data_IF_106564778564
#
_entry.id   IF_106564778564
#
_cell.length_a   1.000
_cell.length_b   1.000
_cell.length_c   1.000
_cell.angle_alpha   90.00
_cell.angle_beta   90.00
_cell.angle_gamma   90.00
#
_symmetry.space_group_name_H-M   'P 1'
#
loop_
_entity.id
_entity.type
_entity.pdbx_description
1 polymer ?
#
# COMPACT_ATOMS: atom_id res chain seq x y z
N UNK A 1 4.33 -10.01 -8.06
CA UNK A 1 4.85 -8.68 -8.70
C UNK A 1 3.73 -7.59 -7.92
N UNK A 2 4.34 -6.56 -8.20
CA UNK A 2 3.27 -5.44 -7.24
C UNK A 2 1.77 -5.31 -8.40
N UNK A 3 1.53 -5.91 -9.46
CA UNK A 3 0.18 -6.04 -10.21
C UNK A 3 -0.27 -7.17 -9.48
N UNK A 4 0.11 -8.00 -9.61
CA UNK A 4 -0.26 -9.74 -8.83
C UNK A 4 -0.91 -9.04 -7.45
N UNK A 5 -0.62 -8.51 -6.56
CA UNK A 5 -0.63 -7.55 -5.05
C UNK A 5 -1.62 -6.96 -5.14
N UNK A 6 -1.80 -6.08 -6.31
CA UNK A 6 -2.43 -4.96 -6.16
C UNK A 6 -4.07 -6.31 -6.98
N UNK A 7 -4.06 -6.98 -7.89
CA UNK A 7 -4.90 -7.77 -8.03
C UNK A 7 -5.82 -8.34 -6.90
N UNK A 8 -4.82 -8.94 -5.82
CA UNK A 8 -4.92 -9.96 -4.73
C UNK A 8 -5.57 -9.02 -3.97
N UNK A 9 -5.07 -7.97 -3.63
CA UNK A 9 -6.04 -6.84 -2.52
C UNK A 9 -6.98 -6.79 -3.23
N UNK A 10 -7.68 -6.21 -4.35
CA UNK A 10 -8.70 -5.70 -4.84
C UNK A 10 -9.62 -7.13 -4.67
N UNK A 11 -9.04 -8.09 -5.40
CA UNK A 11 -9.99 -9.31 -4.66
C UNK A 11 -10.65 -9.62 -3.13
N UNK A 12 -9.83 -9.75 -2.00
CA UNK A 12 -9.98 -9.29 -1.38
C UNK A 12 -10.71 -8.56 -0.42
N UNK A 13 -10.39 -7.01 -1.21
CA UNK A 13 -11.70 -5.96 -0.61
C UNK A 13 -12.88 -6.75 -0.82
N UNK A 14 -13.26 -7.20 -2.04
CA UNK A 14 -14.46 -7.85 -2.31
C UNK A 14 -15.21 -8.47 -1.59
N UNK A 15 -14.19 -9.79 -0.79
CA UNK A 15 -14.50 -10.62 -0.15
C UNK A 15 -15.10 -9.91 1.27
N UNK A 16 -14.42 -9.29 1.63
CA UNK A 16 -14.75 -8.75 2.67
C UNK A 16 -15.61 -7.58 3.19
N UNK A 17 -15.82 -7.16 1.88
CA UNK A 17 -17.27 -5.71 1.36
C UNK A 17 -18.21 -7.16 1.59
N UNK A 18 -18.49 -8.40 0.51
CA UNK A 18 -19.55 -9.45 0.92
C UNK A 18 -19.81 -9.93 1.81
N UNK A 19 -18.67 -9.68 3.13
CA UNK A 19 -19.01 -10.28 4.23
C UNK A 19 -19.78 -9.83 5.03
N UNK A 20 -19.29 -8.39 5.26
CA UNK A 20 -19.87 -7.45 6.08
C UNK A 20 -21.38 -6.81 5.12
N UNK A 21 -21.85 -6.85 3.71
CA UNK A 21 -22.98 -6.69 3.52
C UNK A 21 -23.12 -5.60 2.74
N UNK A 22 -21.85 -4.85 2.18
CA UNK A 22 -22.09 -3.64 1.55
C UNK A 22 -22.61 -3.30 -0.06
N UNK A 23 -23.02 -2.51 -0.44
CA UNK A 23 -23.74 -2.14 -1.31
C UNK A 23 -22.53 -2.53 -2.61
N UNK A 24 -22.96 -2.79 -4.09
CA UNK A 24 -22.35 -3.11 -5.03
C UNK A 24 -21.21 -1.86 -5.55
N UNK A 25 -21.83 -0.62 -5.20
CA UNK A 25 -21.22 0.68 -5.13
C UNK A 25 -19.97 0.97 -4.55
N UNK A 26 -20.40 0.57 -2.66
CA UNK A 26 -19.04 0.43 -2.04
C UNK A 26 -18.26 -0.37 -2.15
N UNK A 27 -18.82 -1.89 -2.52
CA UNK A 27 -17.76 -3.16 -2.76
C UNK A 27 -16.91 -2.59 -4.28
N UNK A 28 -17.16 -1.78 -5.24
CA UNK A 28 -16.51 -1.57 -6.26
C UNK A 28 -15.61 -0.64 -5.84
N UNK A 29 -15.84 0.63 -4.94
CA UNK A 29 -14.50 1.84 -4.52
C UNK A 29 -13.80 1.23 -3.36
N UNK A 30 -14.23 -0.26 -3.01
CA UNK A 30 -13.26 -0.53 -1.73
C UNK A 30 -11.76 -1.63 -2.86
N UNK A 31 -12.49 -1.99 -3.99
CA UNK A 31 -11.91 -2.82 -4.61
C UNK A 31 -10.94 -2.13 -5.77
N UNK A 32 -11.06 -0.70 -6.20
CA UNK A 32 -10.39 -0.14 -7.20
C UNK A 32 -9.40 0.76 -5.96
N UNK A 33 -9.78 0.62 -4.50
CA UNK A 33 -9.09 1.52 -3.78
C UNK A 33 -8.07 0.78 -3.19
N UNK A 34 -8.16 -0.93 -2.78
CA UNK A 34 -7.40 -2.02 -2.98
C UNK A 34 -6.79 -1.99 -4.41
N UNK A 35 -6.94 -1.80 -5.42
CA UNK A 35 -6.02 -2.06 -6.34
C UNK A 35 -5.07 -0.84 -6.90
N UNK A 36 -5.53 0.15 -6.21
CA UNK A 36 -4.42 1.12 -6.65
C UNK A 36 -4.14 2.11 -5.47
N UNK A 37 -4.24 1.48 -4.52
CA UNK A 37 -3.33 1.72 -3.03
C UNK A 37 -1.75 2.36 -2.71
N UNK A 38 -1.07 1.23 -4.07
CA UNK A 38 0.24 1.11 -4.19
C UNK A 38 0.73 1.88 -5.44
N UNK A 39 -0.05 2.38 -6.45
CA UNK A 39 0.13 3.08 -7.73
C UNK A 39 1.52 4.21 -7.67
N UNK A 40 1.48 4.93 -6.13
CA UNK A 40 2.26 5.91 -6.11
C UNK A 40 3.57 5.41 -5.70
N UNK A 41 3.96 3.92 -5.60
CA UNK A 41 5.26 3.59 -4.93
C UNK A 41 6.21 3.65 -5.84
N UNK A 42 7.53 4.53 -5.88
CA UNK A 42 8.50 4.46 -6.81
C UNK A 42 9.25 3.32 -6.48
N UNK A 43 10.47 3.30 -7.72
CA UNK A 43 11.58 1.83 -7.77
C UNK A 43 12.21 1.30 -6.43
N UNK A 44 12.03 0.44 -6.19
CA UNK A 44 12.09 -0.20 -4.37
C UNK A 44 11.88 -0.04 -3.52
N UNK A 45 10.00 0.49 -3.82
CA UNK A 45 9.08 0.91 -2.69
C UNK A 45 9.55 1.64 -1.71
N UNK A 46 9.50 0.93 -0.47
CA UNK A 46 10.13 1.31 0.96
C UNK A 46 11.25 2.00 1.27
N UNK A 47 12.54 0.98 0.72
CA UNK A 47 13.74 1.39 0.69
C UNK A 47 14.17 2.17 0.23
N UNK A 48 13.47 3.02 -0.55
CA UNK A 48 13.92 4.79 -1.36
C UNK A 48 13.49 5.90 -0.89
N UNK A 49 11.70 5.45 -0.38
CA UNK A 49 10.89 6.77 0.49
C UNK A 49 11.48 7.33 1.26
N UNK A 50 11.85 7.12 1.84
CA UNK A 50 12.83 8.49 3.10
C UNK A 50 13.84 9.35 2.09
N UNK A 51 14.37 9.55 1.01
CA UNK A 51 14.84 9.46 0.19
C UNK A 51 14.23 10.34 -0.77
N UNK A 52 12.58 9.62 -1.50
CA UNK A 52 11.99 10.10 -1.86
C UNK A 52 11.41 11.21 -0.95
N UNK A 53 10.86 11.43 0.43
CA UNK A 53 10.17 12.27 0.97
C UNK A 53 11.66 13.27 1.31
N UNK A 54 12.60 13.26 2.26
CA UNK A 54 13.68 14.17 2.24
C UNK A 54 14.21 15.41 0.84
N UNK A 55 13.68 14.72 -0.17
CA UNK A 55 13.79 15.41 -1.78
C UNK A 55 12.45 15.87 -2.29
N UNK A 56 11.52 15.59 -2.18
CA UNK A 56 10.12 16.30 -2.56
C UNK A 56 9.37 16.29 -1.44
N UNK A 57 9.63 15.84 -0.35
CA UNK A 57 8.52 16.17 1.01
C UNK A 57 7.57 15.57 0.59
N UNK A 58 7.23 14.87 -0.27
CA UNK A 58 6.43 13.68 -0.66
C UNK A 58 6.75 12.52 -0.43
N UNK A 59 5.62 11.78 0.42
CA UNK A 59 5.35 9.88 0.46
C UNK A 59 4.63 9.32 -0.25
N UNK A 60 4.83 8.27 -0.18
CA UNK A 60 3.73 7.38 -1.67
C UNK A 60 2.67 7.50 -1.61
N UNK A 61 2.29 8.17 -0.37
CA UNK A 61 0.34 7.97 -0.50
C UNK A 61 0.04 9.63 -0.85
N UNK A 62 0.66 10.28 -0.71
CA UNK A 62 0.54 11.67 -1.37
C UNK A 62 0.36 11.68 -2.98
N UNK A 63 1.30 11.31 -3.24
CA UNK A 63 1.92 10.76 -4.73
C UNK A 63 0.90 9.71 -5.26
N UNK A 64 0.01 8.38 -4.17
CA UNK A 64 -0.92 7.74 -4.70
C UNK A 64 -2.05 8.40 -4.93
N UNK A 65 -2.66 9.53 -3.92
CA UNK A 65 -3.42 10.83 -4.26
C UNK A 65 -3.76 11.39 -5.35
N UNK A 66 -2.26 12.11 -5.41
CA UNK A 66 -2.07 13.07 -6.80
C UNK A 66 -2.32 12.52 -8.03
N UNK A 67 -2.15 11.17 -8.27
CA UNK A 67 -2.50 9.96 -9.32
C UNK A 67 -3.49 10.02 -9.74
N UNK A 68 -4.59 9.22 -8.11
CA UNK A 68 -5.80 9.28 -8.47
C UNK A 68 -6.63 10.18 -8.80
N UNK A 69 -6.42 11.54 -8.05
CA UNK A 69 -6.93 12.86 -8.62
C UNK A 69 -6.94 13.51 -10.10
N UNK A 70 -5.58 13.39 -10.47
CA UNK A 70 -5.04 13.70 -11.67
C UNK A 70 -4.24 14.66 -11.62
N UNK A 71 -3.72 15.12 -10.29
CA UNK A 71 -2.61 15.89 -10.39
C UNK A 71 -0.99 15.52 -11.17
N UNK A 72 -0.76 14.80 -10.83
CA UNK A 72 0.02 13.44 -11.48
C UNK A 72 -0.69 12.17 -12.13
N UNK A 73 0.81 12.21 -13.35
CA UNK A 73 0.81 11.09 -14.11
C UNK A 73 1.50 10.15 -14.10
N UNK A 74 1.18 9.01 -14.45
CA UNK A 74 1.78 7.50 -14.34
C UNK A 74 2.99 7.10 -15.16
N UNK A 75 2.73 8.01 -16.76
CA UNK A 75 3.38 8.06 -17.82
C UNK A 75 4.21 9.09 -17.94
N UNK A 76 5.50 9.20 -18.15
CA UNK A 76 6.52 10.16 -18.60
C UNK A 76 6.10 10.60 -19.77
N UNK A 77 6.70 11.67 -19.83
CA UNK A 77 6.54 12.57 -21.21
C UNK A 77 7.47 12.22 -22.56
N UNK A 78 6.15 11.69 -23.71
CA UNK A 78 7.18 10.94 -24.66
C UNK A 78 6.24 9.54 -24.35
N UNK A 79 6.26 8.92 -23.39
CA UNK A 79 5.55 6.99 -23.37
C UNK A 79 4.18 7.89 -23.98
N UNK A 80 3.16 8.68 -24.06
CA UNK A 80 2.06 8.43 -24.19
C UNK A 80 1.64 8.10 -25.23
N UNK A 81 2.85 8.09 -27.09
CA UNK A 81 2.36 7.36 -28.14
C UNK A 81 2.79 6.09 -28.16
N UNK A 82 3.08 5.53 -27.05
CA UNK A 82 2.79 3.82 -27.06
C UNK A 82 1.29 3.53 -26.18
N UNK A 83 0.41 4.26 -25.91
CA UNK A 83 -0.43 3.13 -25.04
C UNK A 83 -2.17 3.99 -26.05
N UNK A 84 -1.88 3.24 -25.96
CA UNK A 84 -3.72 2.83 -27.07
C UNK A 84 -4.47 3.37 -26.14
N UNK A 85 -5.46 4.32 -26.48
CA UNK A 85 -6.68 5.19 -25.66
C UNK A 85 -6.49 5.79 -24.46
N UNK A 86 -5.42 6.21 -24.40
CA UNK A 86 -5.03 6.95 -23.00
C UNK A 86 -5.96 7.68 -22.61
N UNK A 87 -6.20 7.35 -21.42
CA UNK A 87 -7.51 8.01 -20.31
C UNK A 87 -6.76 7.96 -18.70
N UNK A 88 -6.42 9.16 -18.24
CA UNK A 88 -6.23 9.38 -16.64
C UNK A 88 -7.20 8.38 -15.86
N UNK A 89 -6.52 7.93 -14.71
CA UNK A 89 -7.06 7.38 -13.77
C UNK A 89 -8.62 7.88 -13.10
N UNK A 90 -8.70 9.46 -12.71
CA UNK A 90 -9.42 9.79 -12.66
C UNK A 90 -11.07 10.11 -13.52
N UNK A 91 -10.29 10.13 -15.04
CA UNK A 91 -11.62 9.96 -15.99
C UNK A 91 -12.10 8.48 -16.25
N UNK A 92 -10.87 7.43 -15.85
CA UNK A 92 -11.24 5.73 -16.03
C UNK A 92 -12.35 5.76 -14.67
N UNK A 93 -12.45 6.28 -13.68
CA UNK A 93 -12.93 6.35 -12.55
C UNK A 93 -14.30 6.71 -12.27
N UNK A 94 -14.69 7.85 -13.13
CA UNK A 94 -15.88 8.89 -13.54
C UNK A 94 -16.69 8.67 -14.76
N UNK A 95 -15.67 7.74 -15.43
CA UNK A 95 -16.70 6.99 -16.80
C UNK A 95 -16.94 5.42 -16.04
N UNK A 96 -16.60 5.17 -15.04
CA UNK A 96 -17.84 4.28 -14.29
C UNK A 96 -18.42 4.41 -12.79
N UNK A 97 -18.51 5.74 -12.99
CA UNK A 97 -19.50 6.15 -11.49
C UNK A 97 -18.94 6.12 -10.61
N UNK A 98 -17.92 6.07 -10.19
CA UNK A 98 -17.00 6.25 -8.70
C UNK A 98 -15.98 7.45 -9.32
N UNK A 99 -16.19 8.10 -7.62
CA UNK A 99 -15.79 9.34 -7.42
C UNK A 99 -14.17 9.46 -6.97
N UNK A 100 -13.35 9.96 -8.04
CA UNK A 100 -11.98 10.01 -7.61
C UNK A 100 -11.24 10.18 -6.03
N UNK A 101 -12.21 11.33 -5.23
CA UNK A 101 -11.98 11.92 -4.46
C UNK A 101 -12.81 10.72 -3.14
N UNK A 102 -13.69 10.05 -3.65
CA UNK A 102 -13.89 9.13 -2.32
C UNK A 102 -13.10 7.84 -2.33
N UNK A 103 -12.27 7.65 -3.82
CA UNK A 103 -11.23 6.43 -3.69
C UNK A 103 -9.71 6.69 -2.89
N UNK A 104 -9.58 8.12 -3.26
CA UNK A 104 -8.40 8.72 -2.72
C UNK A 104 -8.32 8.80 -1.30
N UNK A 105 -9.64 9.28 -0.58
CA UNK A 105 -10.15 9.09 0.71
C UNK A 105 -9.73 8.00 1.72
N UNK A 106 -10.32 6.61 0.60
CA UNK A 106 -10.24 5.03 1.64
C UNK A 106 -8.56 5.12 1.62
N UNK A 107 -7.82 5.25 0.51
CA UNK A 107 -6.16 4.95 0.85
C UNK A 107 -6.02 5.51 1.60
N UNK A 108 -5.78 7.17 1.73
CA UNK A 108 -5.25 8.11 2.90
C UNK A 108 -5.72 7.36 4.33
N UNK A 109 -6.75 6.50 4.67
CA UNK A 109 -7.44 6.08 5.45
C UNK A 109 -7.82 7.16 7.05
N UNK A 110 -8.32 6.42 8.12
CA UNK A 110 -9.03 7.20 8.90
C UNK A 110 -8.12 7.85 9.58
N UNK A 111 -7.28 9.36 9.24
CA UNK A 111 -6.60 10.14 10.27
C UNK A 111 -6.13 11.08 9.58
N UNK A 112 -5.80 11.19 7.90
CA UNK A 112 -5.18 12.09 7.50
C UNK A 112 -5.92 13.79 7.05
N UNK A 113 -7.03 13.43 7.57
CA UNK A 113 -7.65 14.96 8.09
C UNK A 113 -7.18 15.22 9.35
N UNK A 114 -6.34 15.13 10.13
CA UNK A 114 -5.49 15.81 11.46
C UNK A 114 -6.22 15.44 12.45
N UNK A 115 -6.73 14.41 12.80
CA UNK A 115 -7.19 13.79 14.55
C UNK A 115 -6.33 12.23 14.24
N UNK A 116 -5.12 12.04 14.72
CA UNK A 116 -4.16 10.40 14.84
C UNK A 116 -5.36 10.34 15.83
N UNK A 117 -5.92 9.27 16.53
CA UNK A 117 -6.76 8.85 17.52
C UNK A 117 -5.30 8.09 18.34
N UNK A 118 -4.97 9.52 19.51
CA UNK A 118 -3.52 8.41 19.66
C UNK A 118 -4.34 7.27 20.83
N UNK A 119 -3.43 6.39 21.04
CA UNK A 119 -4.23 5.30 22.25
C UNK A 119 -5.01 6.29 23.48
N UNK A 120 -3.94 7.23 23.89
CA UNK A 120 -4.61 7.95 25.05
C UNK A 120 -6.03 8.60 25.01
N UNK A 121 -6.17 8.70 23.84
CA UNK A 121 -7.77 9.00 23.80
C UNK A 121 -9.11 7.40 23.84
N UNK A 122 -8.20 6.53 23.69
CA UNK A 122 -9.05 5.36 23.63
C UNK A 122 -9.33 5.19 25.60
N UNK A 123 -8.35 5.56 25.88
CA UNK A 123 -8.18 5.50 27.55
C UNK A 123 -9.04 6.25 28.71
N UNK A 124 -9.72 7.33 27.80
CA UNK A 124 -9.73 8.83 28.58
C UNK A 124 -11.57 9.11 28.41
N UNK A 125 -11.83 7.81 28.06
CA UNK A 125 -13.44 7.82 27.76
C UNK A 125 -14.35 8.91 27.19
N UNK A 126 -13.10 9.77 26.75
CA UNK A 126 -14.14 11.07 25.55
C UNK A 126 -14.57 10.45 24.57
N UNK A 127 -16.55 10.15 24.62
CA UNK A 127 -17.45 9.28 23.80
C UNK A 127 -17.73 10.63 22.61
N UNK A 128 -16.86 11.60 22.33
CA UNK A 128 -17.40 12.32 21.10
C UNK A 128 -17.19 11.58 19.78
N UNK A 129 -17.71 10.50 19.47
CA UNK A 129 -17.54 9.91 18.47
C UNK A 129 -18.84 10.60 17.67
N UNK A 130 -18.23 11.25 17.10
CA UNK A 130 -19.08 12.19 15.81
C UNK A 130 -19.64 10.72 14.73
N UNK A 131 -20.45 10.65 14.60
CA UNK A 131 -21.19 9.74 13.33
C UNK A 131 -20.49 9.90 11.91
N UNK A 132 -18.98 9.57 12.03
CA UNK A 132 -18.10 9.57 10.62
C UNK A 132 -18.14 7.51 11.03
N UNK A 133 -18.37 7.27 9.74
CA UNK A 133 -18.33 5.83 9.35
C UNK A 133 -17.01 5.65 8.41
N UNK A 134 -16.23 4.63 9.26
CA UNK A 134 -14.70 4.11 8.54
C UNK A 134 -14.78 3.27 8.24
N UNK A 135 -15.98 1.97 7.96
CA UNK A 135 -15.73 1.24 7.64
C UNK A 135 -14.80 0.73 6.54
N UNK A 136 -15.39 1.81 5.21
CA UNK A 136 -15.00 1.06 4.10
C UNK A 136 -13.57 1.51 4.16
N UNK A 137 -12.78 2.41 4.90
CA UNK A 137 -11.42 3.25 4.93
C UNK A 137 -10.48 2.13 5.87
N UNK A 138 -11.48 1.07 6.78
CA UNK A 138 -10.41 -0.08 7.36
C UNK A 138 -10.44 -1.18 6.73
N UNK A 139 -11.18 -1.37 5.79
CA UNK A 139 -10.76 -2.42 4.83
C UNK A 139 -9.74 -2.21 4.23
N UNK A 140 -9.43 -1.37 3.48
CA UNK A 140 -8.28 -0.81 2.82
C UNK A 140 -7.32 -0.54 3.49
N UNK A 141 -7.48 0.41 4.88
CA UNK A 141 -6.03 0.68 5.26
C UNK A 141 -6.31 0.49 7.18
N UNK A 142 -6.47 -0.36 7.62
CA UNK A 142 -7.28 -0.76 8.96
C UNK A 142 -6.24 -2.04 9.91
N UNK A 143 -6.51 -2.27 10.51
CA UNK A 143 -5.75 -3.19 11.75
C UNK A 143 -5.70 -4.54 11.03
N UNK A 144 -6.99 -4.80 10.28
CA UNK A 144 -6.79 -6.25 9.48
C UNK A 144 -7.53 -5.44 8.32
N UNK A 145 -6.86 -5.47 6.91
CA UNK A 145 -7.30 -5.30 5.98
C UNK A 145 -7.16 -6.21 4.78
N UNK A 146 -7.38 -5.75 3.43
CA UNK A 146 -7.08 -6.54 2.15
C UNK A 146 -5.41 -6.57 1.84
N UNK A 147 -4.80 -5.45 2.40
CA UNK A 147 -3.72 -5.20 2.25
C UNK A 147 -2.53 -6.28 2.88
N UNK A 148 -3.11 -6.21 3.78
CA UNK A 148 -2.16 -7.48 5.08
C UNK A 148 -2.32 -8.73 4.75
N UNK A 149 -3.72 -8.82 4.62
CA UNK A 149 -4.08 -10.21 4.53
C UNK A 149 -3.28 -10.49 2.82
N UNK A 150 -3.26 -10.00 2.09
CA UNK A 150 -2.27 -10.52 0.89
C UNK A 150 -1.02 -10.87 0.76
N UNK A 151 -0.34 -9.80 1.53
CA UNK A 151 1.05 -9.38 1.13
C UNK A 151 1.36 -11.02 2.31
N UNK A 152 0.92 -10.92 3.26
CA UNK A 152 1.17 -12.83 4.04
C UNK A 152 1.37 -13.52 3.53
N UNK A 153 0.23 -13.73 2.64
CA UNK A 153 0.39 -14.93 2.22
C UNK A 153 0.72 -14.86 0.56
N UNK A 154 0.63 -13.79 0.06
CA UNK A 154 2.06 -14.08 -1.11
C UNK A 154 3.43 -13.90 -0.75
N UNK A 155 4.39 -13.47 -0.28
CA UNK A 155 5.51 -13.11 0.94
C UNK A 155 5.31 -14.85 1.21
N UNK A 156 4.71 -15.21 2.21
CA UNK A 156 4.95 -16.86 2.53
C UNK A 156 5.07 -17.40 1.03
N UNK A 157 4.03 -17.86 0.07
CA UNK A 157 4.30 -18.78 -1.67
C UNK A 157 5.58 -18.08 -2.06
N UNK A 158 6.01 -16.59 -1.72
CA UNK A 158 6.93 -16.46 -2.84
C UNK A 158 8.38 -16.79 -2.00
N UNK A 159 8.58 -16.38 -0.63
CA UNK A 159 9.52 -16.71 0.14
C UNK A 159 9.62 -18.35 0.22
N UNK A 160 8.65 -18.99 0.42
CA UNK A 160 9.16 -20.60 0.52
C UNK A 160 8.77 -20.53 2.71
N UNK A 161 8.74 -18.88 3.16
CA UNK A 161 8.59 -19.07 4.41
C UNK A 161 6.89 -18.85 5.43
N UNK A 162 6.57 -20.31 5.42
CA UNK A 162 5.14 -20.83 5.85
C UNK A 162 4.58 -20.21 7.32
N UNK A 163 4.88 -19.09 7.56
CA UNK A 163 4.73 -18.48 8.82
C UNK A 163 3.31 -17.35 8.60
N UNK A 164 3.38 -16.85 7.17
CA UNK A 164 2.31 -16.31 6.64
C UNK A 164 0.86 -16.92 6.38
N UNK A 165 1.04 -18.08 6.02
CA UNK A 165 -0.53 -18.80 5.86
C UNK A 165 -1.51 -18.92 6.90
N UNK A 166 -2.33 -18.32 6.19
CA UNK A 166 -3.43 -17.16 7.58
C UNK A 166 -4.51 -17.92 6.77
N UNK A 167 -5.78 -18.34 8.21
CA UNK A 167 -6.75 -18.69 7.63
C UNK A 167 -7.73 -17.67 7.74
N UNK A 168 -7.61 -16.53 6.59
CA UNK A 168 -7.80 -15.62 5.78
C UNK A 168 -9.55 -16.08 5.29
N UNK A 169 -9.82 -16.41 4.80
CA UNK A 169 -11.50 -17.22 4.28
C UNK A 169 -12.33 -17.13 6.12
N UNK A 170 -11.81 -17.85 6.85
CA UNK A 170 -12.39 -17.89 8.23
C UNK A 170 -12.65 -16.62 8.70
N UNK A 171 -11.16 -15.81 8.75
CA UNK A 171 -11.37 -14.49 9.35
C UNK A 171 -12.41 -13.74 8.47
N UNK A 172 -12.29 -13.36 7.04
CA UNK A 172 -13.07 -12.73 6.59
C UNK A 172 -14.84 -13.07 6.48
N UNK A 173 -14.99 -14.04 6.98
CA UNK A 173 -16.56 -14.98 6.97
C UNK A 173 -16.89 -14.45 9.08
N UNK A 174 -16.13 -13.88 9.38
CA UNK A 174 -16.36 -13.70 10.81
C UNK A 174 -16.48 -11.75 10.56
N UNK A 175 -15.94 -11.38 9.36
CA UNK A 175 -16.08 -9.63 9.57
C UNK A 175 -17.25 -9.28 9.82
N UNK A 176 -17.67 -8.02 10.68
CA UNK A 176 -19.24 -7.68 11.14
C UNK A 176 -18.74 -6.28 10.83
N UNK A 177 -19.95 -5.17 10.12
CA UNK A 177 -20.04 -3.73 10.50
C UNK A 177 -20.63 -3.44 11.72
N UNK A 178 -20.09 -2.91 12.58
CA UNK A 178 -20.49 -2.14 13.56
C UNK A 178 -19.90 -0.81 14.04
N UNK A 179 -20.59 0.15 14.56
CA UNK A 179 -20.82 1.26 14.76
C UNK A 179 -19.92 1.99 13.90
N UNK A 180 -19.95 1.78 12.56
CA UNK A 180 -19.16 2.60 11.19
C UNK A 180 -17.54 2.08 11.52
N UNK A 181 -17.89 0.89 11.70
CA UNK A 181 -15.96 0.08 11.90
C UNK A 181 -16.04 -0.88 11.39
N UNK A 182 -15.17 -1.70 10.98
CA UNK A 182 -14.99 -2.90 11.10
C UNK A 182 -14.60 -3.55 12.22
N UNK A 183 -15.45 -4.83 12.83
CA UNK A 183 -15.46 -5.70 13.93
C UNK A 183 -15.10 -7.78 13.28
N UNK A 184 -14.45 -8.09 14.09
CA UNK A 184 -14.54 -9.63 14.13
C UNK A 184 -15.24 -9.93 15.19
N UNK A 185 -16.40 -10.97 14.94
CA UNK A 185 -17.00 -11.58 15.96
C UNK A 185 -16.16 -12.57 16.82
N UNK A 186 -16.94 -12.92 18.12
CA UNK A 186 -16.18 -14.17 18.96
C UNK A 186 -15.74 -15.23 18.15
N UNK A 187 -16.35 -15.93 17.26
CA UNK A 187 -16.49 -17.29 16.90
C UNK A 187 -14.88 -17.09 15.74
N UNK A 188 -14.36 -15.69 15.35
CA UNK A 188 -13.61 -15.49 14.49
C UNK A 188 -12.11 -15.16 15.38
N UNK A 189 -12.37 -14.61 16.58
CA UNK A 189 -10.62 -14.61 17.48
C UNK A 189 -9.72 -15.51 17.34
N UNK A 190 -10.10 -16.82 17.10
CA UNK A 190 -8.91 -17.95 16.82
C UNK A 190 -7.90 -17.41 15.54
N UNK A 191 -8.97 -16.85 14.46
CA UNK A 191 -7.95 -16.92 13.14
C UNK A 191 -7.47 -15.78 13.17
N UNK A 192 -8.26 -14.29 13.98
CA UNK A 192 -6.86 -12.84 14.14
C UNK A 192 -6.30 -13.27 14.74
N UNK A 193 -6.10 -13.71 15.88
CA UNK A 193 -4.89 -13.90 16.81
C UNK A 193 -4.09 -15.06 15.69
N UNK A 194 -4.16 -15.71 15.24
CA UNK A 194 -3.24 -16.64 14.09
C UNK A 194 -2.81 -15.27 13.28
N UNK A 195 -3.66 -14.77 12.66
CA UNK A 195 -2.83 -13.50 11.06
C UNK A 195 -2.25 -12.59 12.17
N UNK A 196 -1.99 -12.13 13.08
CA UNK A 196 -1.17 -11.03 13.84
C UNK A 196 -0.22 -11.85 14.70
N UNK A 197 -0.33 -13.41 14.90
CA UNK A 197 0.92 -14.24 15.10
C UNK A 197 1.75 -14.40 13.78
N UNK A 198 1.08 -14.30 12.99
CA UNK A 198 1.69 -14.87 11.42
C UNK A 198 2.57 -13.68 10.77
N UNK A 199 1.53 -12.77 11.30
CA UNK A 199 2.33 -11.07 11.22
C UNK A 199 3.92 -10.74 11.90
N UNK A 200 3.73 -11.30 12.79
CA UNK A 200 5.38 -10.81 13.67
C UNK A 200 5.85 -11.85 13.37
N UNK A 201 5.65 -12.91 13.25
CA UNK A 201 6.57 -14.11 12.96
C UNK A 201 7.14 -13.30 11.23
N UNK A 202 6.24 -13.30 10.06
CA UNK A 202 7.07 -13.21 9.01
C UNK A 202 7.80 -11.85 9.23
N UNK A 203 7.35 -10.67 9.93
CA UNK A 203 8.23 -9.56 10.01
C UNK A 203 9.21 -10.09 10.72
N UNK A 204 9.78 -10.98 11.79
CA UNK A 204 11.02 -10.80 12.43
C UNK A 204 11.70 -12.17 11.01
N UNK A 205 10.97 -13.49 10.22
CA UNK A 205 11.64 -14.08 9.77
C UNK A 205 12.13 -13.50 7.88
N UNK A 206 11.33 -12.42 7.28
CA UNK A 206 11.25 -12.02 6.30
C UNK A 206 10.94 -10.43 6.18
N UNK A 207 11.15 -9.33 6.73
CA UNK A 207 11.21 -8.43 6.64
C UNK A 207 12.37 -7.80 7.26
N UNK A 208 12.51 -8.34 8.54
CA UNK A 208 13.49 -7.59 9.50
C UNK A 208 14.77 -8.94 9.29
N UNK A 209 14.52 -9.76 8.61
CA UNK A 209 15.90 -10.31 7.97
C UNK A 209 17.25 -9.56 7.90
N UNK A 210 18.38 -10.16 8.72
CA UNK A 210 19.42 -9.30 8.59
C UNK A 210 19.62 -9.16 7.41
N UNK A 211 19.67 -9.78 6.72
CA UNK A 211 20.51 -9.65 4.70
C UNK A 211 19.71 -8.42 3.91
N UNK A 212 18.05 -9.08 4.41
CA UNK A 212 17.38 -7.34 3.64
C UNK A 212 18.02 -6.51 4.13
N UNK A 213 17.71 -6.11 5.46
CA UNK A 213 18.09 -4.81 6.30
C UNK A 213 19.35 -4.31 5.50
N UNK A 214 20.27 -5.37 5.61
CA UNK A 214 21.94 -4.66 4.75
C UNK A 214 21.71 -4.28 3.64
N UNK A 215 20.49 -5.30 2.68
CA UNK A 215 20.85 -4.92 1.11
C UNK A 215 20.16 -3.63 1.14
N UNK A 216 19.20 -3.52 2.12
CA UNK A 216 18.55 -2.08 1.90
C UNK A 216 19.46 -0.84 2.08
N UNK A 217 20.39 -0.65 3.36
CA UNK A 217 21.24 0.28 3.69
C UNK A 217 21.86 -0.18 2.54
N UNK A 218 22.13 -0.49 2.23
CA UNK A 218 23.82 -0.36 1.27
C UNK A 218 22.88 0.33 -0.33
N UNK A 219 21.65 -0.16 -0.64
CA UNK A 219 21.00 0.54 -2.12
C UNK A 219 20.49 1.84 -1.46
N UNK A 220 19.84 1.79 -0.46
CA UNK A 220 19.99 3.65 0.44
C UNK A 220 21.37 4.63 0.03
N UNK A 221 22.38 4.21 0.54
CA UNK A 221 23.64 4.57 0.51
C UNK A 221 23.95 4.72 -0.72
N UNK A 222 23.60 3.81 -1.73
CA UNK A 222 24.49 4.04 -3.13
C UNK A 222 23.82 5.26 -3.86
N UNK A 223 22.31 5.27 -3.76
CA UNK A 223 21.09 6.38 -3.45
C UNK A 223 22.09 7.78 -3.37
N UNK A 224 21.76 7.77 -1.82
CA UNK A 224 22.74 9.49 -1.15
C UNK A 224 23.94 9.31 -2.10
N UNK A 225 24.80 8.43 -2.38
CA UNK A 225 26.03 9.17 -2.85
C UNK A 225 26.51 9.44 -4.59
N UNK A 226 25.25 9.29 -4.92
CA UNK A 226 24.93 9.21 -6.26
C UNK A 226 23.58 10.41 -6.71
N UNK A 227 23.89 11.30 -5.58
CA UNK A 227 22.22 12.36 -5.95
C UNK A 227 22.73 13.10 -6.84
N UNK A 228 23.99 13.17 -7.73
CA UNK A 228 23.75 14.31 -9.01
C UNK A 228 23.35 13.65 -10.48
N UNK A 229 23.28 12.31 -9.83
CA UNK A 229 22.92 11.63 -11.27
C UNK A 229 21.35 10.88 -11.32
N UNK A 230 20.74 11.41 -10.51
CA UNK A 230 19.38 11.16 -10.20
C UNK A 230 18.41 12.10 -10.78
N UNK A 231 17.31 11.69 -10.86
CA UNK A 231 16.28 12.31 -11.45
C UNK A 231 15.88 13.09 -10.25
N UNK A 232 14.78 14.26 -10.27
CA UNK A 232 13.61 14.64 -9.07
C UNK A 232 12.64 13.40 -8.76
N UNK A 233 12.07 14.12 -7.53
CA UNK A 233 11.32 12.70 -6.55
C UNK A 233 10.66 12.11 -7.89
N UNK A 234 9.27 13.33 -8.54
CA UNK A 234 8.76 12.80 -9.34
C UNK A 234 8.95 11.77 -10.55
N UNK A 235 9.72 12.20 -11.16
CA UNK A 235 10.63 11.71 -12.30
C UNK A 235 11.17 9.97 -11.60
N UNK A 236 11.33 10.47 -10.63
CA UNK A 236 12.26 9.02 -9.74
C UNK A 236 11.25 8.22 -9.24
N UNK A 237 9.77 8.66 -9.35
CA UNK A 237 9.05 7.80 -8.91
C UNK A 237 8.53 6.61 -9.89
N UNK A 238 8.42 7.61 -11.36
CA UNK A 238 7.90 7.30 -12.18
C UNK A 238 8.72 5.88 -13.39
N UNK A 239 9.79 6.07 -12.47
CA UNK A 239 10.76 5.31 -12.56
C UNK A 239 10.73 3.58 -12.46
N UNK A 240 11.47 2.33 -13.17
CA UNK A 240 11.49 0.83 -12.77
C UNK A 240 12.70 1.00 -11.82
N UNK A 241 12.64 -0.51 -11.38
CA UNK A 241 14.07 -0.75 -10.28
C UNK A 241 15.49 -1.18 -11.47
N UNK A 242 15.30 -1.68 -12.59
CA UNK A 242 16.17 -1.54 -13.77
C UNK A 242 16.81 -0.50 -13.93
N UNK A 243 16.21 0.50 -13.98
CA UNK A 243 16.46 2.19 -14.74
C UNK A 243 17.50 2.36 -13.37
N UNK A 244 17.09 2.53 -12.13
CA UNK A 244 17.99 2.95 -11.32
C UNK A 244 19.05 2.05 -11.32
N UNK A 245 18.86 0.96 -10.77
CA UNK A 245 19.95 -0.03 -11.32
C UNK A 245 20.97 0.68 -12.28
N UNK A 246 20.71 0.67 -13.42
CA UNK A 246 21.50 1.21 -14.77
C UNK A 246 22.19 2.41 -14.34
N UNK A 247 21.17 3.33 -13.56
CA UNK A 247 21.70 4.66 -13.15
C UNK A 247 22.80 4.59 -11.82
N UNK A 248 22.31 3.84 -10.71
CA UNK A 248 23.59 3.43 -10.09
C UNK A 248 24.80 3.29 -10.69
N UNK A 249 24.88 2.08 -11.43
CA UNK A 249 25.96 0.77 -11.82
C UNK A 249 26.68 2.14 -12.84
N UNK A 250 26.16 3.32 -13.46
CA UNK A 250 27.24 4.22 -14.18
C UNK A 250 27.57 5.42 -13.16
N UNK A 251 26.86 5.66 -12.28
CA UNK A 251 27.66 6.46 -11.13
C UNK A 251 28.62 6.26 -10.47
N UNK A 252 29.17 5.37 -10.53
CA UNK A 252 30.93 5.40 -10.05
C UNK A 252 31.29 4.02 -9.35
N UNK A 253 32.53 3.91 -8.76
CA UNK A 253 33.20 2.69 -8.23
C UNK A 253 32.36 2.41 -7.14
N UNK A 254 31.79 2.96 -6.24
CA UNK A 254 31.33 2.53 -4.92
C UNK A 254 30.34 1.54 -5.10
N UNK A 255 28.91 2.36 -5.81
CA UNK A 255 27.88 1.57 -6.51
C UNK A 255 27.71 0.20 -7.30
N UNK A 256 28.57 0.37 -8.34
CA UNK A 256 29.46 -0.85 -8.67
C UNK A 256 29.92 -2.07 -7.87
N UNK A 257 30.49 -1.41 -6.64
CA UNK A 257 31.71 -2.74 -5.62
C UNK A 257 30.15 -3.03 -4.88
N UNK A 258 29.14 -2.68 -4.44
CA UNK A 258 28.24 -2.76 -3.90
C UNK A 258 27.12 -4.03 -4.80
N UNK A 259 26.92 -3.48 -5.65
CA UNK A 259 26.23 -4.04 -6.98
C UNK A 259 27.00 -5.86 -7.39
N UNK A 260 27.95 -5.65 -6.57
CA UNK A 260 29.21 -6.97 -7.18
C UNK A 260 28.85 -8.18 -5.96
N UNK A 261 28.42 -7.69 -5.15
CA UNK A 261 28.50 -8.33 -3.69
C UNK A 261 27.13 -9.19 -3.18
#
# INVERSE_FOLDING_TARGET
TRFEHSLGVSHLGGLMSDSIGLSEYEKTTVQVAGMLHDVGHGPYSHTLEHILHERGGMDHMSITEGIILGDYDVLRDGEESSVINRRRIPDILESHGLDPEEVAGLIRGPGAGGTERSLLQWTEGKQDFVDQDYTLAHLVHGPVDCDQLDYLLRDSHFTGVKHGVVDHLRLIECLERHSGDVAVEERGLPALEGMLVARGLMYSAVYFHRVTRVTEVMLSRAVERSEDNLPDAVDLQRRVDAEIWGALYNAGDYAKDMMRR
#
